data_IF_700904950014
#
_entry.id   IF_700904950014
#
_cell.length_a   1.000
_cell.length_b   1.000
_cell.length_c   1.000
_cell.angle_alpha   90.00
_cell.angle_beta   90.00
_cell.angle_gamma   90.00
#
_symmetry.space_group_name_H-M   'P 1'
#
loop_
_entity.id
_entity.type
_entity.pdbx_description
1 polymer ?
#
# COMPACT_ATOMS: atom_id res chain seq x y z
N UNK A 1 -37.19 -18.82 24.03
CA UNK A 1 -36.67 -17.57 23.53
C UNK A 1 -35.14 -17.02 23.63
N UNK A 2 -34.49 -17.87 23.00
CA UNK A 2 -32.79 -17.26 23.16
C UNK A 2 -32.50 -16.27 22.29
N UNK A 3 -32.23 -15.31 23.09
CA UNK A 3 -31.63 -13.74 22.80
C UNK A 3 -30.04 -14.30 22.13
N UNK A 4 -29.95 -14.52 20.89
CA UNK A 4 -28.75 -14.35 19.63
C UNK A 4 -27.79 -13.01 20.13
N UNK A 5 -26.83 -13.27 20.90
CA UNK A 5 -25.75 -12.61 21.12
C UNK A 5 -25.28 -12.22 20.36
N UNK A 6 -25.87 -11.17 18.71
CA UNK A 6 -25.04 -10.73 17.68
C UNK A 6 -24.45 -8.80 18.37
N UNK A 7 -23.10 -8.85 18.73
CA UNK A 7 -22.42 -8.22 19.06
C UNK A 7 -22.56 -7.23 17.82
N UNK A 8 -22.14 -5.88 17.92
CA UNK A 8 -22.17 -4.94 16.73
C UNK A 8 -20.73 -5.41 16.00
N UNK A 9 -21.55 -5.81 14.30
CA UNK A 9 -20.63 -6.37 13.16
C UNK A 9 -19.45 -4.95 13.46
N UNK A 10 -18.12 -5.30 13.58
CA UNK A 10 -16.97 -4.56 13.68
C UNK A 10 -17.05 -3.83 11.99
N UNK A 11 -16.73 -2.20 12.25
CA UNK A 11 -16.70 -1.79 11.40
C UNK A 11 -15.14 -2.12 10.24
N UNK A 12 -15.46 -2.21 9.08
CA UNK A 12 -14.51 -2.71 8.20
C UNK A 12 -12.69 -2.21 8.63
N UNK A 13 -13.05 -1.32 8.59
CA UNK A 13 -11.87 -0.13 8.96
C UNK A 13 -11.26 -0.62 10.80
N UNK A 14 -12.35 -0.64 11.25
CA UNK A 14 -11.92 -1.50 12.83
C UNK A 14 -11.08 -2.64 12.68
N UNK A 15 -11.29 -3.67 12.06
CA UNK A 15 -11.12 -5.21 11.69
C UNK A 15 -9.79 -4.76 11.04
N UNK A 16 -9.65 -3.95 10.25
CA UNK A 16 -8.14 -3.66 10.00
C UNK A 16 -7.54 -3.50 10.91
N UNK A 17 -7.23 -1.96 11.33
CA UNK A 17 -6.73 -1.61 12.25
C UNK A 17 -6.47 -2.78 13.63
N UNK A 18 -6.98 -3.23 14.11
CA UNK A 18 -7.01 -4.22 15.54
C UNK A 18 -6.08 -5.37 14.47
N UNK A 19 -6.27 -6.00 13.20
CA UNK A 19 -5.68 -7.03 12.68
C UNK A 19 -4.07 -6.86 12.78
N UNK A 20 -3.79 -5.38 12.28
CA UNK A 20 -2.40 -4.96 11.81
C UNK A 20 -1.60 -4.63 12.84
N UNK A 21 -2.58 -3.63 13.67
CA UNK A 21 -1.90 -3.62 14.94
C UNK A 21 -1.52 -5.32 15.89
N UNK A 22 -2.38 -6.09 16.07
CA UNK A 22 -1.89 -7.11 16.29
C UNK A 22 -0.29 -7.95 15.30
N UNK A 23 -0.63 -7.66 14.33
CA UNK A 23 0.72 -8.24 12.88
C UNK A 23 1.76 -7.27 13.53
N UNK A 24 1.80 -5.58 13.98
CA UNK A 24 2.92 -4.93 14.39
C UNK A 24 3.63 -5.80 15.70
N UNK A 25 3.16 -6.35 16.38
CA UNK A 25 3.79 -6.69 17.92
C UNK A 25 3.91 -8.52 17.48
N UNK A 26 3.46 -9.00 16.51
CA UNK A 26 3.64 -10.89 16.51
C UNK A 26 3.23 -10.97 14.69
N UNK A 27 4.01 -11.79 14.14
CA UNK A 27 4.30 -12.20 12.96
C UNK A 27 3.08 -12.84 12.39
N UNK A 28 2.20 -12.47 11.55
CA UNK A 28 0.84 -13.48 11.16
C UNK A 28 1.08 -13.84 9.31
N UNK A 29 1.67 -15.02 8.86
CA UNK A 29 2.27 -15.77 8.50
C UNK A 29 0.67 -15.77 7.11
N UNK A 30 -0.63 -15.52 7.36
CA UNK A 30 -1.28 -15.50 6.39
C UNK A 30 -1.47 -14.77 5.95
N UNK A 31 -0.69 -13.34 5.96
CA UNK A 31 -1.12 -11.94 5.54
C UNK A 31 0.12 -12.02 4.03
N UNK A 32 0.60 -12.37 4.20
CA UNK A 32 2.05 -12.71 2.72
C UNK A 32 1.41 -13.69 1.64
N UNK A 33 2.09 -13.20 0.30
CA UNK A 33 2.69 -13.43 -0.59
C UNK A 33 3.93 -14.06 -0.90
N UNK A 34 4.72 -15.20 -1.05
CA UNK A 34 6.41 -14.93 -0.94
C UNK A 34 7.02 -14.40 -2.20
N UNK A 35 7.06 -12.88 -1.68
CA UNK A 35 7.85 -12.06 -3.03
C UNK A 35 9.42 -12.34 -3.06
N UNK A 36 10.10 -12.20 -4.02
CA UNK A 36 11.52 -12.29 -4.11
C UNK A 36 11.81 -10.80 -4.29
N UNK A 37 12.49 -10.36 -3.04
CA UNK A 37 13.08 -9.09 -3.08
C UNK A 37 14.63 -8.87 -3.55
N UNK A 38 15.39 -8.02 -3.93
CA UNK A 38 16.68 -7.96 -4.10
C UNK A 38 17.75 -8.26 -2.66
N UNK A 39 17.82 -9.32 -1.91
CA UNK A 39 18.87 -9.33 -0.87
C UNK A 39 19.92 -8.82 -0.24
N UNK A 40 20.56 -7.82 -1.42
CA UNK A 40 21.62 -7.02 -1.27
C UNK A 40 20.92 -5.81 -0.26
N UNK A 41 19.24 -5.83 -0.89
CA UNK A 41 18.69 -4.06 -0.10
C UNK A 41 17.46 -4.53 1.14
N UNK A 42 18.36 -5.74 1.72
CA UNK A 42 17.12 -6.23 2.55
C UNK A 42 18.65 -6.31 3.93
N UNK A 43 19.48 -6.46 3.58
CA UNK A 43 20.47 -6.45 4.75
C UNK A 43 20.54 -5.17 5.23
N UNK A 44 20.26 -4.30 5.02
CA UNK A 44 20.34 -2.85 5.80
C UNK A 44 19.43 -2.61 6.69
N UNK A 45 18.01 -3.74 6.60
CA UNK A 45 16.84 -3.01 7.07
C UNK A 45 16.88 -3.43 8.32
N UNK A 46 16.32 -3.80 9.52
CA UNK A 46 16.30 -4.61 10.46
C UNK A 46 15.07 -5.90 10.24
N UNK A 47 15.19 -6.85 10.91
CA UNK A 47 14.76 -8.25 10.66
C UNK A 47 12.94 -8.19 11.21
N UNK A 48 12.99 -7.52 12.21
CA UNK A 48 11.91 -7.37 12.53
C UNK A 48 10.91 -6.19 10.94
N UNK A 49 11.16 -5.16 10.75
CA UNK A 49 11.10 -4.54 10.13
C UNK A 49 10.32 -5.78 8.15
N UNK A 50 11.59 -6.60 8.44
CA UNK A 50 11.16 -7.43 7.14
C UNK A 50 10.15 -8.65 7.69
N UNK A 51 10.31 -8.83 8.63
CA UNK A 51 9.23 -9.88 9.31
C UNK A 51 7.78 -9.51 9.15
N UNK A 52 7.78 -8.56 9.59
CA UNK A 52 6.41 -7.61 9.86
C UNK A 52 5.83 -6.98 8.42
N UNK A 53 5.87 -7.31 7.30
CA UNK A 53 5.80 -6.63 6.30
C UNK A 53 4.78 -7.46 5.55
N UNK A 54 3.73 -7.05 5.16
CA UNK A 54 2.98 -8.07 4.79
C UNK A 54 2.03 -7.51 2.88
N UNK A 55 3.03 -7.96 2.13
CA UNK A 55 2.78 -7.78 0.53
C UNK A 55 2.80 -8.72 -0.40
N UNK A 56 2.06 -8.33 -1.55
CA UNK A 56 1.87 -9.20 -2.49
C UNK A 56 2.39 -9.21 -3.81
N UNK A 57 3.12 -8.08 -3.67
CA UNK A 57 4.30 -8.04 -4.76
C UNK A 57 5.62 -6.99 -4.62
N UNK A 58 6.58 -6.47 -5.82
CA UNK A 58 7.37 -6.11 -5.17
C UNK A 58 7.49 -4.08 -6.08
N UNK A 59 6.73 -3.29 -5.97
CA UNK A 59 6.26 -1.84 -6.58
C UNK A 59 7.85 -1.20 -6.58
N UNK A 60 8.78 -1.71 -5.78
CA UNK A 60 10.13 -1.14 -5.60
C UNK A 60 11.00 -0.80 -6.95
N UNK A 61 10.50 -1.98 -7.51
CA UNK A 61 11.20 -1.99 -9.03
C UNK A 61 11.17 -0.95 -10.15
N UNK A 62 10.23 -0.25 -9.92
CA UNK A 62 9.49 1.12 -10.53
C UNK A 62 10.42 2.24 -10.07
N UNK A 63 11.26 2.60 -9.04
CA UNK A 63 11.20 3.50 -8.31
C UNK A 63 12.80 3.98 -9.29
N UNK A 64 13.45 4.76 -9.29
CA UNK A 64 14.75 5.48 -9.78
C UNK A 64 15.81 6.54 -8.80
N UNK A 65 16.90 6.51 -9.05
CA UNK A 65 17.60 7.39 -8.16
C UNK A 65 17.22 8.80 -8.41
N UNK A 66 17.30 9.18 -7.39
CA UNK A 66 17.02 10.67 -7.41
C UNK A 66 14.92 10.74 -7.04
N UNK A 67 14.70 10.35 -7.58
CA UNK A 67 12.93 10.20 -7.05
C UNK A 67 12.57 10.83 -5.48
N UNK A 68 11.65 11.55 -5.90
CA UNK A 68 10.72 11.12 -4.68
C UNK A 68 9.59 10.81 -4.51
N UNK A 69 9.60 9.64 -3.65
CA UNK A 69 8.58 8.52 -3.85
C UNK A 69 7.94 8.75 -2.47
N UNK A 70 6.21 8.20 -2.60
CA UNK A 70 5.40 8.30 -1.47
C UNK A 70 4.71 7.20 -1.57
N UNK A 71 5.15 6.10 -0.41
CA UNK A 71 4.97 5.08 -0.03
C UNK A 71 3.15 4.86 0.94
N UNK A 72 1.92 4.31 -0.03
CA UNK A 72 0.78 4.45 0.40
C UNK A 72 0.59 2.73 1.96
N UNK A 73 0.25 3.22 2.36
CA UNK A 73 0.28 1.86 3.61
C UNK A 73 1.88 1.80 3.70
N UNK A 74 2.17 2.72 4.17
CA UNK A 74 4.15 2.04 4.24
C UNK A 74 4.16 1.22 5.63
N UNK A 75 3.44 0.43 6.58
CA UNK A 75 3.60 -0.09 7.39
C UNK A 75 4.77 -0.54 8.11
N UNK A 76 5.74 -1.29 8.59
CA UNK A 76 6.57 -1.38 9.24
C UNK A 76 7.66 -0.43 8.36
N UNK A 77 7.41 -0.32 6.83
CA UNK A 77 8.46 0.72 6.15
C UNK A 77 9.44 -0.25 5.84
N UNK A 78 9.30 -1.58 5.16
CA UNK A 78 10.33 -2.33 4.02
C UNK A 78 10.04 -1.43 3.47
N UNK A 79 9.55 -1.37 2.25
CA UNK A 79 9.15 -0.77 1.31
C UNK A 79 10.22 0.67 0.91
N UNK A 80 9.77 1.35 1.62
CA UNK A 80 10.30 2.71 2.07
C UNK A 80 11.51 2.61 2.43
N UNK A 81 12.15 1.43 3.15
CA UNK A 81 13.55 1.33 3.08
C UNK A 81 14.07 0.61 1.81
N UNK A 82 13.63 -0.13 1.67
CA UNK A 82 13.69 -0.57 0.06
C UNK A 82 14.69 0.73 -1.02
N UNK A 83 13.17 1.42 -1.05
CA UNK A 83 13.41 2.93 -1.67
C UNK A 83 14.44 3.73 -1.37
N UNK A 84 14.37 4.18 -0.44
CA UNK A 84 15.81 5.00 0.17
C UNK A 84 16.69 4.93 -0.46
N UNK A 85 17.19 3.17 -0.47
CA UNK A 85 18.14 2.93 -1.40
C UNK A 85 18.68 2.99 -2.70
N UNK A 86 17.27 3.01 -3.46
CA UNK A 86 17.37 3.21 -4.67
C UNK A 86 17.75 4.61 -5.08
N UNK A 87 16.64 5.01 -4.44
CA UNK A 87 16.66 6.78 -5.12
C UNK A 87 18.03 7.61 -4.26
N UNK A 88 18.65 6.86 -3.14
CA UNK A 88 19.99 7.82 -2.94
C UNK A 88 19.73 8.64 -1.84
N UNK A 89 21.09 9.79 -1.65
CA UNK A 89 21.04 10.70 -1.01
C UNK A 89 20.50 12.01 -1.45
N UNK A 90 19.89 11.94 -2.35
CA UNK A 90 19.31 13.34 -3.33
C UNK A 90 17.52 12.56 -3.27
N UNK A 91 17.45 11.82 -3.41
CA UNK A 91 15.69 11.15 -3.42
C UNK A 91 15.28 11.18 -1.80
N UNK A 92 14.00 10.99 -2.17
CA UNK A 92 13.49 11.17 -0.91
C UNK A 92 12.37 10.53 -0.73
N UNK A 93 12.11 9.54 0.35
CA UNK A 93 11.02 8.50 0.80
C UNK A 93 9.85 9.18 1.74
N UNK A 94 8.83 9.04 1.18
CA UNK A 94 7.41 9.56 2.22
C UNK A 94 6.72 8.46 2.71
N UNK A 95 6.87 7.49 3.65
CA UNK A 95 5.66 6.78 3.94
C UNK A 95 4.60 7.22 4.61
N UNK A 96 3.61 6.79 4.35
CA UNK A 96 1.75 7.36 5.09
C UNK A 96 1.36 5.79 5.56
N UNK A 97 0.45 5.81 6.73
CA UNK A 97 0.35 4.58 7.35
C UNK A 97 -0.99 5.26 8.15
N UNK A 98 -2.15 4.82 8.33
CA UNK A 98 -2.80 4.64 9.64
C UNK A 98 -2.68 4.30 10.94
N UNK A 99 -2.38 2.68 10.91
CA UNK A 99 -1.50 2.10 11.83
C UNK A 99 -0.22 3.02 13.04
N UNK A 100 -0.60 3.15 14.14
CA UNK A 100 0.13 4.03 14.75
C UNK A 100 1.32 2.71 15.32
N UNK A 101 0.91 1.56 15.55
CA UNK A 101 1.93 0.88 15.87
C UNK A 101 2.69 0.41 14.67
N UNK A 102 2.88 -0.06 13.19
CA UNK A 102 3.35 -0.16 12.61
C UNK A 102 4.25 1.00 12.06
N UNK A 103 3.89 2.16 12.52
CA UNK A 103 4.46 3.76 12.24
C UNK A 103 5.97 3.52 13.36
N UNK A 104 5.20 2.93 14.36
CA UNK A 104 6.58 3.47 15.72
C UNK A 104 7.58 2.09 15.11
N UNK A 105 7.24 0.56 14.52
CA UNK A 105 8.23 0.19 14.19
C UNK A 105 8.87 0.80 12.77
N UNK A 106 8.47 1.38 11.88
CA UNK A 106 9.40 2.41 10.82
C UNK A 106 9.95 3.47 11.51
N UNK A 107 9.48 4.26 12.59
CA UNK A 107 10.21 5.05 13.04
C UNK A 107 11.39 4.85 13.94
N UNK A 108 11.21 3.26 14.31
CA UNK A 108 12.33 2.97 15.70
C UNK A 108 13.46 2.55 14.76
N UNK A 109 13.13 2.25 13.43
CA UNK A 109 13.92 1.36 12.28
C UNK A 109 14.82 2.58 11.55
N UNK A 110 14.00 3.80 11.04
CA UNK A 110 14.89 4.53 10.46
C UNK A 110 16.06 5.11 10.64
N UNK A 111 16.59 5.59 11.99
CA UNK A 111 17.74 6.08 12.42
C UNK A 111 18.87 5.04 12.08
N UNK A 112 18.04 3.64 12.25
CA UNK A 112 19.32 2.32 11.85
C UNK A 112 19.55 2.40 10.55
N UNK A 113 18.46 2.06 9.87
CA UNK A 113 18.80 2.25 8.27
C UNK A 113 19.57 3.24 7.46
N UNK A 114 19.62 4.43 7.87
CA UNK A 114 20.25 5.86 7.83
C UNK A 114 21.62 5.25 8.32
N UNK A 115 22.11 5.22 9.39
CA UNK A 115 23.39 4.95 9.62
C UNK A 115 23.98 3.58 8.41
N UNK A 116 23.05 2.64 8.29
CA UNK A 116 23.64 1.94 7.57
C UNK A 116 24.41 2.44 6.21
N UNK A 117 23.14 3.19 5.68
CA UNK A 117 23.39 3.46 3.94
C UNK A 117 24.08 4.70 3.85
N UNK A 118 23.84 5.62 4.79
CA UNK A 118 25.14 6.67 5.31
C UNK A 118 24.18 8.09 5.03
N UNK A 119 23.17 7.76 4.83
CA UNK A 119 22.32 8.92 4.60
C UNK A 119 20.81 8.94 5.45
N UNK A 120 19.85 9.88 5.93
CA UNK A 120 18.92 10.21 5.87
C UNK A 120 17.55 10.48 4.95
N UNK A 121 16.97 9.88 4.22
CA UNK A 121 16.21 10.45 3.07
C UNK A 121 14.58 9.82 3.37
N UNK A 122 13.89 9.29 4.59
CA UNK A 122 12.39 8.59 4.56
C UNK A 122 12.36 9.59 6.32
N UNK A 123 10.64 9.62 5.70
CA UNK A 123 9.57 9.91 7.03
C UNK A 123 8.46 9.31 6.82
N UNK A 124 8.19 9.18 7.74
CA UNK A 124 6.82 8.06 7.87
C UNK A 124 5.71 9.60 8.68
N UNK A 125 5.06 9.23 7.95
CA UNK A 125 3.28 10.57 8.55
C UNK A 125 2.67 9.75 8.65
N UNK A 126 1.23 9.95 9.88
CA UNK A 126 0.72 9.23 10.34
C UNK A 126 -0.70 9.94 9.37
N UNK A 127 -1.42 8.67 8.84
CA UNK A 127 -3.02 9.48 7.98
C UNK A 127 -3.18 8.28 7.18
N UNK A 128 -4.46 8.64 6.97
CA UNK A 128 -5.67 7.82 5.90
C UNK A 128 -5.16 7.85 4.12
N UNK A 129 -4.68 7.06 3.63
CA UNK A 129 -4.12 6.79 2.66
C UNK A 129 -5.61 7.56 1.04
N UNK A 130 -6.38 7.95 1.47
CA UNK A 130 -7.20 8.31 0.91
C UNK A 130 -8.14 9.67 1.77
N UNK A 131 -7.02 10.11 2.56
CA UNK A 131 -7.19 11.54 2.88
C UNK A 131 -5.77 12.13 2.89
N UNK A 132 -4.62 12.28 1.46
CA UNK A 132 -3.74 12.80 1.00
C UNK A 132 -3.69 14.51 1.91
N UNK A 133 -4.92 14.64 1.22
CA UNK A 133 -5.56 16.54 1.15
C UNK A 133 -5.67 17.00 2.73
N UNK A 134 -5.40 15.84 3.74
CA UNK A 134 -6.11 16.37 4.67
C UNK A 134 -5.50 17.43 5.52
N UNK A 135 -5.66 18.49 6.56
CA UNK A 135 -4.71 19.88 6.82
C UNK A 135 -3.99 18.67 8.27
N UNK A 136 -2.81 19.28 8.27
CA UNK A 136 -1.38 18.81 9.11
C UNK A 136 -1.95 20.05 10.62
N UNK A 137 -1.71 19.92 11.14
CA UNK A 137 -1.58 21.19 12.70
C UNK A 137 -0.93 22.31 12.43
N UNK A 138 -0.57 22.17 11.26
CA UNK A 138 0.51 23.85 10.87
C UNK A 138 -0.33 24.14 9.68
N UNK A 139 -1.53 23.52 9.54
CA UNK A 139 -2.57 24.05 8.17
C UNK A 139 -2.08 23.55 6.85
N UNK A 140 -1.26 22.60 6.65
CA UNK A 140 -0.21 22.51 4.98
C UNK A 140 -1.29 21.23 4.84
N UNK A 141 -1.42 20.59 3.66
CA UNK A 141 -1.75 19.51 3.20
C UNK A 141 -0.85 18.49 3.80
N UNK A 142 -0.92 16.98 4.16
CA UNK A 142 -0.15 16.25 4.42
C UNK A 142 0.66 15.65 3.55
N UNK A 143 0.35 15.74 1.86
CA UNK A 143 0.85 15.64 1.15
C UNK A 143 1.15 16.57 -0.24
N UNK A 144 1.82 17.49 -0.47
CA UNK A 144 1.40 18.64 -1.07
C UNK A 144 1.13 18.03 -2.68
N UNK A 145 0.29 18.76 -3.59
CA UNK A 145 0.33 18.53 -4.89
C UNK A 145 1.24 18.66 -5.86
N UNK A 146 1.44 17.77 -6.89
CA UNK A 146 2.43 18.10 -8.04
C UNK A 146 4.06 18.32 -6.69
N UNK A 147 4.11 17.02 -5.92
CA UNK A 147 5.03 16.96 -4.79
C UNK A 147 5.83 16.04 -5.03
N UNK A 148 5.55 14.45 -5.77
CA UNK A 148 6.20 12.98 -6.00
C UNK A 148 6.28 12.71 -7.27
N UNK A 149 7.38 12.35 -7.38
CA UNK A 149 7.59 11.38 -9.09
C UNK A 149 7.14 9.97 -8.70
N UNK A 150 7.06 9.30 -7.70
CA UNK A 150 6.27 7.65 -7.68
C UNK A 150 5.33 7.64 -6.86
N UNK A 151 4.04 7.20 -6.77
CA UNK A 151 3.47 6.39 -5.59
C UNK A 151 3.86 4.92 -6.28
N UNK A 152 3.66 4.40 -5.24
CA UNK A 152 3.50 2.87 -4.87
C UNK A 152 2.83 2.18 -3.47
N UNK A 153 2.50 1.26 -3.64
CA UNK A 153 1.66 0.67 -2.46
C UNK A 153 1.84 -0.75 -2.67
N UNK A 154 1.33 -1.34 -1.76
CA UNK A 154 2.14 -3.04 -1.67
C UNK A 154 0.62 -3.55 -0.53
N UNK A 155 -0.38 -4.00 -1.49
CA UNK A 155 -1.07 -4.68 -0.71
C UNK A 155 -2.63 -3.88 0.46
N UNK A 156 -2.48 -2.92 0.01
CA UNK A 156 -3.15 -1.46 0.71
C UNK A 156 -4.94 -0.89 0.08
N UNK A 157 -4.98 -0.67 -0.97
CA UNK A 157 -6.14 0.03 -1.97
C UNK A 157 -7.08 -1.18 -1.40
N UNK A 158 -7.23 -1.91 -1.74
CA UNK A 158 -7.97 -2.96 -1.25
C UNK A 158 -8.89 -3.19 0.09
N UNK A 159 -8.31 -2.60 1.05
CA UNK A 159 -8.38 -1.86 2.71
C UNK A 159 -9.00 -0.71 2.40
N UNK A 160 -9.10 0.19 1.89
CA UNK A 160 -9.86 1.06 2.08
C UNK A 160 -11.58 0.82 0.84
N UNK A 161 -12.51 1.71 2.28
CA UNK A 161 -13.71 1.49 1.75
C UNK A 161 -13.89 2.22 0.62
N UNK A 162 -15.10 1.05 -0.26
CA UNK A 162 -15.21 1.56 -1.47
C UNK A 162 -15.67 2.72 -2.19
N UNK A 163 -16.46 3.39 -0.84
CA UNK A 163 -17.06 4.76 -0.83
C UNK A 163 -16.07 6.06 -0.63
N UNK A 164 -14.92 5.48 -0.45
CA UNK A 164 -13.33 6.39 -0.18
C UNK A 164 -12.86 6.07 -1.36
N UNK A 165 -12.90 5.37 -2.24
CA UNK A 165 -11.84 5.06 -3.18
C UNK A 165 -11.79 6.10 -4.37
N UNK A 166 -12.86 6.56 -4.54
CA UNK A 166 -12.44 7.79 -5.58
C UNK A 166 -11.65 8.92 -5.08
N UNK A 167 -11.91 9.42 -3.18
CA UNK A 167 -10.78 10.39 -3.16
C UNK A 167 -9.42 9.90 -2.88
N UNK A 168 -9.78 8.40 -2.93
CA UNK A 168 -8.01 7.86 -2.89
C UNK A 168 -7.34 7.76 -3.81
N UNK A 169 -7.91 7.47 -5.44
CA UNK A 169 -7.16 7.46 -6.95
C UNK A 169 -7.42 9.16 -7.11
N UNK A 170 -7.94 10.35 -6.79
CA UNK A 170 -8.09 11.89 -6.64
C UNK A 170 -6.61 11.93 -5.73
N UNK A 171 -6.77 11.55 -4.98
CA UNK A 171 -5.34 11.72 -4.24
C UNK A 171 -4.17 11.44 -4.81
N UNK A 172 -4.08 10.12 -5.25
CA UNK A 172 -2.81 9.55 -6.31
C UNK A 172 -2.48 10.37 -7.47
N UNK A 173 -3.48 10.85 -7.78
CA UNK A 173 -3.45 11.94 -9.11
C UNK A 173 -2.90 13.30 -8.95
N UNK A 174 -3.37 13.73 -7.71
CA UNK A 174 -3.06 15.17 -7.14
C UNK A 174 -1.56 14.99 -6.72
N UNK A 175 -1.00 14.07 -6.02
CA UNK A 175 0.26 14.84 -5.54
C UNK A 175 1.36 14.14 -6.49
N UNK A 176 1.19 13.21 -7.46
CA UNK A 176 2.02 13.12 -8.37
C UNK A 176 2.32 14.62 -9.34
N UNK A 177 3.55 14.59 -9.69
CA UNK A 177 4.35 15.61 -10.51
C UNK A 177 3.65 15.29 -12.19
N UNK A 178 3.91 16.05 -13.09
CA UNK A 178 3.47 15.48 -14.41
C UNK A 178 4.95 14.50 -14.94
N UNK A 179 4.12 13.79 -15.31
CA UNK A 179 5.00 12.32 -15.99
C UNK A 179 5.29 11.73 -14.82
N UNK A 180 5.05 11.84 -13.71
CA UNK A 180 4.98 11.09 -12.76
C UNK A 180 4.56 9.50 -12.70
N UNK A 181 4.96 8.77 -12.06
CA UNK A 181 4.47 7.18 -11.68
C UNK A 181 3.62 6.62 -10.84
N UNK A 182 3.19 5.87 -11.03
CA UNK A 182 2.37 4.99 -10.01
C UNK A 182 2.67 3.30 -10.38
N UNK A 183 3.60 2.70 -9.14
CA UNK A 183 3.48 1.03 -8.70
C UNK A 183 2.63 0.24 -7.64
N UNK A 184 1.67 -0.16 -8.46
CA UNK A 184 0.56 -0.45 -7.44
C UNK A 184 0.45 -1.90 -7.31
N UNK A 185 1.48 -2.95 -6.24
CA UNK A 185 0.88 -4.10 -5.86
C UNK A 185 -0.50 -4.53 -5.19
N UNK A 186 -1.09 -4.94 -5.73
CA UNK A 186 -2.63 -5.48 -5.28
C UNK A 186 -2.89 -6.99 -5.67
N UNK A 187 -4.25 -7.33 -4.99
CA UNK A 187 -4.80 -8.76 -5.25
C UNK A 187 -6.16 -7.83 -5.78
N UNK A 188 -6.22 -8.84 -7.15
CA UNK A 188 -7.42 -8.59 -7.85
C UNK A 188 -8.07 -9.50 -8.10
N UNK A 189 -9.37 -9.53 -8.64
CA UNK A 189 -10.17 -10.55 -8.59
C UNK A 189 -10.77 -10.51 -10.29
N UNK A 190 -11.33 -11.97 -10.64
CA UNK A 190 -11.26 -12.47 -12.61
C UNK A 190 -12.92 -11.60 -12.18
N UNK A 191 -13.93 -11.16 -11.17
CA UNK A 191 -15.39 -11.05 -11.38
C UNK A 191 -15.68 -10.11 -9.64
N UNK A 192 -16.51 -9.38 -10.12
CA UNK A 192 -17.06 -8.55 -9.50
C UNK A 192 -17.35 -9.75 -8.08
N UNK A 193 -16.91 -9.31 -6.39
CA UNK A 193 -17.28 -10.17 -5.21
C UNK A 193 -18.06 -9.51 -4.49
N UNK A 194 -19.05 -10.72 -4.59
CA UNK A 194 -20.50 -10.67 -4.00
C UNK A 194 -20.27 -9.83 -2.63
N UNK A 195 -21.64 -8.91 -2.11
CA UNK A 195 -22.26 -8.63 -1.08
C UNK A 195 -21.63 -8.79 0.41
N UNK A 196 -22.08 -10.29 0.31
CA UNK A 196 -22.13 -11.26 1.58
C UNK A 196 -20.85 -11.44 2.31
N UNK A 197 -19.43 -11.56 0.95
CA UNK A 197 -18.01 -11.79 1.01
C UNK A 197 -17.53 -10.55 1.49
N UNK A 198 -18.09 -9.18 0.78
CA UNK A 198 -17.73 -7.69 1.18
C UNK A 198 -17.74 -7.09 2.51
N UNK A 199 -19.31 -8.33 3.44
CA UNK A 199 -19.11 -7.82 4.88
C UNK A 199 -18.64 -8.78 5.19
N UNK A 200 -17.50 -9.46 5.23
CA UNK A 200 -16.68 -10.79 5.79
C UNK A 200 -15.67 -10.05 6.47
N UNK A 201 -15.18 -9.69 7.71
CA UNK A 201 -14.51 -8.59 8.54
C UNK A 201 -12.77 -9.55 8.13
N UNK A 202 -12.84 -10.80 8.16
CA UNK A 202 -11.65 -11.72 8.27
C UNK A 202 -11.27 -11.18 6.25
N UNK A 203 -12.03 -11.92 5.57
CA UNK A 203 -12.16 -11.82 4.58
C UNK A 203 -11.12 -9.97 3.83
N UNK A 204 -12.10 -9.22 4.31
CA UNK A 204 -11.77 -7.77 4.51
C UNK A 204 -10.18 -7.62 4.91
N UNK A 205 -9.82 -7.78 5.69
CA UNK A 205 -8.51 -7.63 6.28
C UNK A 205 -7.51 -8.17 5.81
N UNK A 206 -8.10 -9.60 4.85
CA UNK A 206 -7.01 -10.31 3.93
C UNK A 206 -6.89 -9.80 2.60
N UNK A 207 -7.35 -8.70 2.52
CA UNK A 207 -7.36 -8.36 1.00
C UNK A 207 -7.92 -8.71 -0.23
N UNK A 208 -8.94 -9.33 0.36
CA UNK A 208 -9.82 -10.44 -0.26
C UNK A 208 -11.33 -9.56 -0.54
N UNK A 209 -11.96 -8.98 0.30
CA UNK A 209 -13.70 -8.67 -0.05
C UNK A 209 -13.19 -7.30 -0.85
N UNK A 210 -12.23 -6.55 -0.34
CA UNK A 210 -12.24 -5.11 -0.98
C UNK A 210 -11.45 -5.04 -2.76
N UNK A 211 -11.26 -6.43 -2.88
CA UNK A 211 -10.27 -6.34 -4.38
C UNK A 211 -11.20 -5.63 -5.44
N UNK A 212 -10.44 -5.08 -6.39
CA UNK A 212 -10.88 -4.95 -7.77
C UNK A 212 -11.01 -5.73 -8.39
N UNK A 213 -12.00 -5.84 -9.30
CA UNK A 213 -12.22 -6.12 -11.04
C UNK A 213 -10.85 -5.90 -11.58
N UNK A 214 -10.08 -7.27 -11.75
CA UNK A 214 -8.91 -7.10 -12.89
C UNK A 214 -9.26 -5.79 -13.89
N UNK A 215 -9.89 -5.87 -14.88
CA UNK A 215 -10.37 -4.34 -15.94
C UNK A 215 -10.54 -3.51 -15.41
N UNK A 216 -11.52 -3.41 -14.10
CA UNK A 216 -11.61 -2.16 -13.79
C UNK A 216 -10.81 -1.38 -12.74
N UNK A 217 -9.73 -2.57 -12.47
CA UNK A 217 -8.19 -1.82 -12.04
C UNK A 217 -7.57 -0.81 -13.04
N UNK A 218 -7.91 -1.68 -14.04
CA UNK A 218 -7.02 -0.99 -15.28
C UNK A 218 -7.74 0.50 -15.59
N UNK A 219 -8.64 0.44 -15.58
CA UNK A 219 -9.87 1.16 -16.12
C UNK A 219 -9.87 2.68 -15.78
N UNK A 220 -10.27 2.43 -14.13
CA UNK A 220 -9.92 3.38 -12.69
C UNK A 220 -8.76 4.17 -13.52
N UNK A 221 -7.28 3.72 -13.58
CA UNK A 221 -6.43 5.01 -13.15
C UNK A 221 -6.48 4.90 -15.24
N UNK A 222 -6.60 4.56 -15.78
CA UNK A 222 -6.67 5.00 -17.21
C UNK A 222 -7.79 6.22 -17.12
N UNK A 223 -8.72 6.73 -16.56
CA UNK A 223 -10.22 7.60 -16.05
C UNK A 223 -9.08 8.58 -15.89
N UNK A 224 -8.21 8.50 -14.84
CA UNK A 224 -7.67 9.68 -14.10
C UNK A 224 -6.38 10.31 -15.21
N UNK A 225 -6.16 9.48 -16.31
CA UNK A 225 -5.01 9.84 -17.26
C UNK A 225 -3.80 9.67 -17.22
N UNK A 226 -4.03 8.42 -16.44
CA UNK A 226 -2.60 7.41 -16.65
C UNK A 226 -2.49 7.55 -18.14
N UNK A 227 -1.27 6.88 -18.64
CA UNK A 227 -0.90 6.58 -19.83
C UNK A 227 0.15 5.13 -19.67
N UNK A 228 0.62 4.33 -20.41
CA UNK A 228 0.76 3.08 -20.39
C UNK A 228 0.49 2.12 -19.33
N UNK A 229 -1.45 2.40 -19.03
CA UNK A 229 -1.55 1.32 -17.85
C UNK A 229 -1.62 0.07 -18.07
N UNK A 230 -1.07 -0.62 -17.27
CA UNK A 230 -0.46 -2.35 -17.49
C UNK A 230 0.18 -3.06 -16.64
N UNK A 231 -0.05 -4.66 -16.33
CA UNK A 231 0.09 -5.33 -15.28
C UNK A 231 1.41 -5.49 -15.66
N UNK A 232 2.27 -5.09 -14.71
CA UNK A 232 3.90 -5.21 -14.97
C UNK A 232 4.18 -6.86 -14.54
N UNK A 233 3.23 -6.96 -14.00
CA UNK A 233 3.71 -8.25 -12.97
C UNK A 233 2.06 -8.86 -12.82
N UNK A 234 1.68 -9.80 -13.00
CA UNK A 234 0.82 -11.16 -12.58
C UNK A 234 0.96 -12.11 -12.63
N UNK A 235 0.30 -12.99 -11.46
CA UNK A 235 0.56 -14.32 -10.89
C UNK A 235 -0.31 -15.55 -12.14
N UNK A 236 0.32 -16.04 -12.57
CA UNK A 236 0.01 -17.20 -13.33
C UNK A 236 -1.54 -18.02 -12.60
N UNK A 237 -0.85 -18.22 -11.29
CA UNK A 237 -1.96 -19.49 -11.08
C UNK A 237 -2.72 -18.17 -9.64
N UNK A 238 -3.69 -18.66 -9.33
CA UNK A 238 -4.71 -17.86 -8.66
C UNK A 238 -3.87 -17.68 -7.33
N UNK A 239 -3.88 -16.82 -6.18
CA UNK A 239 -3.33 -17.01 -4.89
C UNK A 239 -4.65 -17.60 -3.99
N UNK A 240 -5.42 -16.85 -4.23
CA UNK A 240 -6.77 -17.75 -3.78
C UNK A 240 -7.93 -18.08 -4.64
N UNK A 241 -8.83 -18.56 -4.20
CA UNK A 241 -9.73 -18.84 -4.86
C UNK A 241 -10.93 -19.25 -3.15
N UNK A 242 -12.09 -18.44 -3.76
CA UNK A 242 -13.02 -18.26 -2.51
C UNK A 242 -14.28 -18.11 -3.34
N UNK A 243 -15.66 -19.04 -3.15
CA UNK A 243 -16.53 -18.99 -3.89
C UNK A 243 -16.64 -19.50 -5.59
N UNK A 244 -15.21 -20.15 -6.26
CA UNK A 244 -15.13 -20.07 -7.32
C UNK A 244 -14.75 -18.36 -7.81
N UNK A 245 -14.46 -17.41 -7.24
CA UNK A 245 -14.20 -15.99 -7.38
C UNK A 245 -12.57 -16.45 -7.94
N UNK A 246 -11.93 -16.41 -8.73
CA UNK A 246 -10.21 -16.11 -8.51
C UNK A 246 -9.21 -14.94 -7.92
N UNK A 247 -8.74 -14.99 -7.28
CA UNK A 247 -7.56 -13.64 -6.61
C UNK A 247 -6.58 -14.01 -7.13
N UNK A 248 -5.58 -13.31 -7.51
CA UNK A 248 -4.32 -12.99 -8.12
C UNK A 248 -3.51 -11.77 -7.75
N UNK A 249 -2.27 -11.87 -7.37
CA UNK A 249 -1.21 -10.81 -7.27
C UNK A 249 -1.08 -10.09 -8.39
N UNK A 250 -0.99 -9.16 -8.71
CA UNK A 250 -0.32 -8.13 -9.76
C UNK A 250 0.09 -7.00 -9.10
N UNK A 251 0.88 -6.44 -10.31
CA UNK A 251 1.76 -4.72 -9.87
C UNK A 251 0.91 -4.38 -11.29
N UNK A 252 0.31 -3.20 -10.77
CA UNK A 252 -0.09 -2.30 -11.89
C UNK A 252 0.86 -1.06 -12.47
N UNK A 253 1.38 -1.07 -13.12
CA UNK A 253 2.06 0.79 -13.82
C UNK A 253 1.33 1.22 -14.20
N UNK A 254 1.75 2.32 -14.14
CA UNK A 254 1.63 3.60 -15.48
C UNK A 254 2.13 5.07 -15.25
N UNK A 255 1.85 5.93 -16.49
CA UNK A 255 2.84 7.07 -16.33
C UNK A 255 1.60 8.21 -16.11
N UNK A 256 1.63 8.85 -15.21
CA UNK A 256 0.52 10.41 -15.43
C UNK A 256 0.81 11.42 -16.58
N UNK A 257 -0.15 11.66 -18.06
CA UNK A 257 0.24 11.96 -18.67
C UNK A 257 0.56 13.82 -18.63
N UNK A 258 1.29 14.13 -19.16
CA UNK A 258 2.43 15.66 -19.14
C UNK A 258 1.01 16.82 -19.49
N UNK A 259 0.07 16.99 -18.71
CA UNK A 259 -0.71 18.31 -18.63
C UNK A 259 0.21 19.17 -19.90
#
# INVERSE_FOLDING_TARGET
MSEGCCGPALDQTQAVEERYGAAALEQEACLCTPVAFDASLLEVIPEEVVERDYGCGDPTRWVRSGDTVLDLGSGSGKNAFICAQVVGGHGAVIGVDRNADMLELARVAAPVVAERIGYSNVRFLEGAIEALDAPTPTGELLIPSASVDVVLSNCVLNLVNPSARSALLANIRRVLRPSGRVAISDIVCDRPVPQHLQQDPDLWSGCISGAWEEDAFLADFRALGFEDVSYADRSEQPWRVVEGIEFRAVTLTGVLAAG
#
